data_IF_073662376467
#
_entry.id   IF_073662376467
#
_cell.length_a   1.000
_cell.length_b   1.000
_cell.length_c   1.000
_cell.angle_alpha   90.00
_cell.angle_beta   90.00
_cell.angle_gamma   90.00
#
_symmetry.space_group_name_H-M   'P 1'
#
loop_
_entity.id
_entity.type
_entity.pdbx_description
1 polymer ?
#
# COMPACT_ATOMS: atom_id res chain seq x y z
N UNK A 1 -0.45 30.63 -10.56
CA UNK A 1 -1.14 29.81 -9.01
C UNK A 1 -0.61 28.16 -9.56
N UNK A 2 -0.16 27.62 -8.38
CA UNK A 2 0.76 26.37 -8.15
C UNK A 2 -0.91 25.20 -8.32
N UNK A 3 -0.83 24.30 -9.44
CA UNK A 3 -1.65 23.68 -8.68
C UNK A 3 -1.47 22.44 -7.68
N UNK A 4 -1.76 22.78 -6.75
CA UNK A 4 -1.27 21.53 -5.57
C UNK A 4 -1.14 20.37 -6.39
N UNK A 5 -0.07 19.90 -6.07
CA UNK A 5 0.25 18.36 -6.78
C UNK A 5 -0.80 17.40 -6.31
N UNK A 6 -1.27 16.58 -6.62
CA UNK A 6 -2.11 15.69 -5.96
C UNK A 6 -1.45 14.40 -5.62
N UNK A 7 -1.25 14.03 -4.16
CA UNK A 7 -0.90 12.94 -3.71
C UNK A 7 -0.80 11.72 -4.56
N UNK A 8 -0.03 10.83 -4.99
CA UNK A 8 0.04 9.64 -5.79
C UNK A 8 -0.27 8.43 -4.84
N UNK A 9 -1.03 7.81 -5.28
CA UNK A 9 -1.19 6.57 -4.28
C UNK A 9 -0.60 5.71 -4.94
N UNK A 10 -0.47 4.51 -4.34
CA UNK A 10 -0.44 2.82 -4.89
C UNK A 10 -0.99 2.26 -3.57
N UNK A 11 -1.94 1.48 -4.33
CA UNK A 11 -3.13 0.54 -3.09
C UNK A 11 -2.40 -1.04 -3.15
N UNK A 12 -1.99 -1.52 -2.25
CA UNK A 12 -1.61 -2.78 -2.08
C UNK A 12 -2.69 -4.12 -1.37
N UNK A 13 -2.74 -5.31 -1.98
CA UNK A 13 -3.91 -5.81 -1.64
C UNK A 13 -3.45 -7.11 -1.71
N UNK A 14 -3.40 -7.99 -0.56
CA UNK A 14 -3.29 -9.60 -1.08
C UNK A 14 -3.98 -10.15 -0.11
N UNK A 15 -4.28 -11.65 -0.77
CA UNK A 15 -5.07 -12.96 -0.55
C UNK A 15 -4.48 -13.96 -0.54
N UNK A 16 -4.46 -14.64 0.61
CA UNK A 16 -3.92 -16.09 0.67
C UNK A 16 -4.64 -16.88 0.15
N UNK A 17 -5.72 -17.07 -0.23
CA UNK A 17 -6.77 -17.92 -0.61
C UNK A 17 -8.38 -17.14 -1.15
N UNK A 18 -8.25 -17.68 -1.89
CA UNK A 18 -9.91 -17.03 -2.92
C UNK A 18 -10.94 -17.01 -1.78
N UNK A 19 -11.10 -18.48 -0.20
CA UNK A 19 -11.80 -18.89 0.41
C UNK A 19 -12.00 -17.62 1.82
N UNK A 20 -10.12 -17.37 1.79
CA UNK A 20 -10.00 -16.54 3.20
C UNK A 20 -10.72 -15.21 2.83
N UNK A 21 -11.81 -14.49 3.42
CA UNK A 21 -12.16 -13.33 3.66
C UNK A 21 -12.03 -12.99 5.05
N UNK A 22 -11.03 -12.66 5.72
CA UNK A 22 -11.12 -12.31 7.21
C UNK A 22 -11.77 -11.01 6.94
N UNK A 23 -13.68 -11.59 6.69
CA UNK A 23 -14.08 -9.76 6.92
C UNK A 23 -14.48 -9.12 5.56
N UNK A 24 -13.24 -9.41 4.29
CA UNK A 24 -13.41 -8.35 3.69
C UNK A 24 -12.48 -8.53 1.98
N UNK A 25 -13.48 -8.47 0.74
CA UNK A 25 -13.01 -9.09 -0.21
C UNK A 25 -12.24 -7.99 -0.42
N UNK A 26 -11.83 -8.74 -1.87
CA UNK A 26 -10.39 -7.89 -2.87
C UNK A 26 -11.49 -6.34 -2.86
N UNK A 27 -12.48 -6.73 -2.99
CA UNK A 27 -13.41 -5.73 -3.80
C UNK A 27 -13.77 -4.48 -2.92
N UNK A 28 -13.76 -5.34 -1.29
CA UNK A 28 -14.14 -4.10 -0.21
C UNK A 28 -13.13 -3.24 -0.21
N UNK A 29 -11.48 -3.71 -0.37
CA UNK A 29 -10.46 -3.16 0.38
C UNK A 29 -9.64 -2.29 -0.86
N UNK A 30 -10.32 -2.65 -2.14
CA UNK A 30 -10.37 -1.61 -3.49
C UNK A 30 -10.96 -0.41 -2.99
N UNK A 31 -12.39 -0.73 -2.70
CA UNK A 31 -13.86 0.28 -2.60
C UNK A 31 -13.00 1.31 -1.07
N UNK A 32 -12.65 0.81 -0.26
CA UNK A 32 -11.84 1.57 1.63
C UNK A 32 -10.51 2.23 0.81
N UNK A 33 -9.97 1.56 -0.38
CA UNK A 33 -8.79 2.73 -0.77
C UNK A 33 -9.20 4.15 -1.57
N UNK A 34 -9.90 3.36 -2.30
CA UNK A 34 -10.67 4.39 -3.24
C UNK A 34 -11.39 5.60 -3.05
N UNK A 35 -12.00 5.38 -2.15
CA UNK A 35 -13.13 5.85 -1.13
C UNK A 35 -12.23 7.11 -0.36
N UNK A 36 -11.26 6.30 0.36
CA UNK A 36 -10.04 7.37 1.14
C UNK A 36 -9.54 8.47 0.14
N UNK A 37 -8.84 7.58 -1.06
CA UNK A 37 -7.95 8.95 -1.95
C UNK A 37 -9.11 9.79 -2.23
N UNK A 38 -9.88 9.28 -2.65
CA UNK A 38 -11.45 10.25 -3.26
C UNK A 38 -11.24 11.84 -2.32
N UNK A 39 -11.50 11.02 -0.71
CA UNK A 39 -12.29 11.66 0.21
C UNK A 39 -10.80 13.02 0.66
N UNK A 40 -9.83 12.75 0.14
CA UNK A 40 -8.18 13.50 0.66
C UNK A 40 -7.97 13.76 -0.80
N UNK A 41 -8.95 14.00 -1.66
CA UNK A 41 -7.85 14.87 -2.99
C UNK A 41 -7.02 14.59 -3.24
N UNK A 42 -6.38 12.88 -2.78
CA UNK A 42 -5.34 11.90 -4.01
C UNK A 42 -5.63 11.30 -5.13
N UNK A 43 -5.07 10.99 -5.77
CA UNK A 43 -4.72 10.18 -6.89
C UNK A 43 -4.20 8.62 -6.94
N UNK A 44 -5.19 7.66 -6.72
CA UNK A 44 -4.93 6.29 -6.93
C UNK A 44 -4.43 6.10 -8.45
N UNK A 45 -3.27 5.83 -8.23
CA UNK A 45 -2.26 5.70 -9.60
C UNK A 45 -2.47 4.02 -9.97
N UNK A 46 -2.68 3.34 -8.89
CA UNK A 46 -2.59 1.53 -9.18
C UNK A 46 -3.00 0.97 -8.17
N UNK A 47 -3.83 -0.29 -8.33
CA UNK A 47 -4.13 -1.36 -7.76
C UNK A 47 -3.27 -2.30 -7.52
N UNK A 48 -2.31 -2.51 -6.66
CA UNK A 48 -1.24 -4.03 -6.55
C UNK A 48 -1.42 -4.58 -6.00
N UNK A 49 -2.63 -6.35 -6.17
CA UNK A 49 -3.33 -7.41 -6.16
C UNK A 49 -2.64 -8.32 -5.92
N UNK A 50 -1.91 -8.56 -4.65
CA UNK A 50 -1.62 -10.49 -4.82
C UNK A 50 -2.07 -11.53 -4.09
N UNK A 51 -2.99 -12.36 -5.88
CA UNK A 51 -4.34 -13.55 -4.83
C UNK A 51 -3.59 -14.60 -5.31
N UNK A 52 -4.06 -15.47 -4.24
CA UNK A 52 -3.36 -16.89 -4.25
C UNK A 52 -2.28 -16.96 -3.20
N UNK A 53 -1.58 -15.70 -3.03
CA UNK A 53 -0.04 -15.75 -2.32
C UNK A 53 -0.06 -15.25 -1.23
N UNK A 54 0.62 -16.54 -0.26
CA UNK A 54 1.16 -16.42 1.45
C UNK A 54 1.95 -14.90 1.49
N UNK A 55 1.49 -14.44 2.40
CA UNK A 55 2.19 -13.10 3.12
C UNK A 55 3.88 -13.70 3.51
N UNK A 56 4.07 -15.19 3.75
CA UNK A 56 5.31 -15.80 4.68
C UNK A 56 6.91 -15.26 3.64
N UNK A 57 6.49 -14.93 2.32
CA UNK A 57 7.85 -14.40 1.71
C UNK A 57 7.72 -12.95 0.80
N UNK A 58 8.98 -12.27 0.55
CA UNK A 58 8.48 -11.05 0.22
C UNK A 58 8.36 -10.82 -1.29
N UNK A 59 8.95 -12.17 -2.33
CA UNK A 59 9.03 -12.54 -3.30
C UNK A 59 7.19 -12.37 -3.67
N UNK A 60 7.12 -11.61 -4.42
CA UNK A 60 5.51 -11.70 -4.54
C UNK A 60 5.29 -10.50 -5.80
N UNK A 61 5.06 -10.78 -6.64
CA UNK A 61 4.69 -10.35 -8.33
C UNK A 61 4.32 -8.97 -8.50
N UNK A 62 3.35 -8.46 -7.19
CA UNK A 62 2.57 -7.09 -7.13
C UNK A 62 3.07 -6.30 -6.25
N UNK A 63 3.99 -6.86 -5.37
CA UNK A 63 4.65 -5.95 -4.24
C UNK A 63 6.09 -5.70 -4.26
N UNK A 64 6.94 -6.53 -5.62
CA UNK A 64 7.72 -6.25 -6.11
C UNK A 64 7.32 -5.25 -7.33
N UNK A 65 6.68 -4.93 -7.96
CA UNK A 65 6.25 -4.20 -8.60
C UNK A 65 6.01 -2.84 -8.40
N UNK A 66 5.23 -3.09 -7.07
CA UNK A 66 4.98 -1.76 -6.29
C UNK A 66 6.09 -1.27 -5.93
N UNK A 67 7.32 -1.25 -5.48
CA UNK A 67 8.25 -1.14 -4.55
C UNK A 67 9.13 -0.53 -5.82
N UNK A 68 9.07 -1.40 -7.37
CA UNK A 68 9.43 -0.48 -8.43
C UNK A 68 9.14 0.86 -8.67
N UNK A 69 7.52 0.99 -8.58
CA UNK A 69 6.73 1.79 -8.79
C UNK A 69 7.55 3.52 -8.17
N UNK A 70 7.12 2.46 -6.57
CA UNK A 70 8.32 3.54 -5.45
C UNK A 70 9.36 4.37 -6.30
N UNK A 71 10.20 3.06 -6.14
CA UNK A 71 11.46 3.53 -6.65
C UNK A 71 11.87 4.50 -8.07
N UNK A 72 11.00 4.71 -9.18
CA UNK A 72 10.56 5.17 -10.14
C UNK A 72 10.15 6.33 -9.83
N UNK A 73 9.52 6.93 -8.62
CA UNK A 73 9.10 7.98 -8.13
C UNK A 73 7.52 8.43 -9.05
N UNK A 74 6.93 6.82 -9.02
CA UNK A 74 5.51 7.09 -9.19
C UNK A 74 4.62 7.03 -8.45
N UNK A 75 5.20 7.06 -7.05
CA UNK A 75 3.92 7.23 -5.77
C UNK A 75 4.60 8.08 -4.97
N UNK A 76 4.08 8.54 -4.18
CA UNK A 76 4.20 9.50 -3.11
C UNK A 76 3.66 8.76 -1.28
N UNK A 77 2.86 7.71 -1.93
CA UNK A 77 2.40 7.10 -0.89
C UNK A 77 2.08 5.43 -1.10
N UNK A 78 2.05 4.55 -0.13
CA UNK A 78 1.37 3.43 -0.66
C UNK A 78 0.52 2.83 0.92
N UNK A 79 -0.64 2.38 0.00
CA UNK A 79 -1.96 2.22 0.95
C UNK A 79 -2.23 0.62 0.82
N UNK A 80 -2.42 0.38 2.11
CA UNK A 80 -3.37 -0.88 3.02
C UNK A 80 -4.74 -1.00 3.77
N UNK A 81 -4.84 -1.57 3.24
CA UNK A 81 -6.39 -1.96 4.28
C UNK A 81 -5.92 -2.21 5.83
N UNK A 82 -5.35 -3.27 6.24
CA UNK A 82 -4.57 -3.85 7.03
C UNK A 82 -3.04 -3.70 7.05
N UNK A 83 -2.35 -3.42 7.79
CA UNK A 83 -0.70 -4.06 7.88
C UNK A 83 -0.53 -5.56 7.71
N UNK A 84 -1.37 -7.01 7.73
CA UNK A 84 -1.18 -7.77 7.76
C UNK A 84 -1.30 -8.02 6.27
N UNK A 85 -1.81 -7.35 5.44
CA UNK A 85 -1.93 -7.53 3.93
C UNK A 85 -0.29 -6.98 3.67
N UNK A 86 0.42 -6.17 3.73
CA UNK A 86 1.56 -6.03 3.76
C UNK A 86 2.61 -6.81 3.45
N UNK A 87 2.48 -7.35 5.17
CA UNK A 87 3.39 -8.38 5.92
C UNK A 87 3.13 -9.31 6.61
N UNK A 88 3.25 -10.76 7.26
CA UNK A 88 2.56 -11.40 8.11
C UNK A 88 3.43 -10.81 9.37
N UNK A 89 5.00 -10.34 10.09
CA UNK A 89 5.32 -10.42 11.03
C UNK A 89 6.03 -8.66 10.44
N UNK A 90 6.17 -8.21 12.07
CA UNK A 90 6.76 -7.16 12.13
C UNK A 90 8.30 -6.71 11.26
N UNK A 91 9.63 -7.62 11.25
CA UNK A 91 10.49 -7.36 10.38
C UNK A 91 10.15 -7.01 9.06
N UNK A 92 9.32 -8.29 8.37
CA UNK A 92 9.11 -7.99 6.99
C UNK A 92 8.56 -6.77 7.00
N UNK A 93 7.51 -6.23 7.80
CA UNK A 93 6.54 -4.69 7.82
C UNK A 93 7.73 -3.77 7.71
N UNK A 94 8.46 -3.74 8.34
CA UNK A 94 9.72 -2.28 8.51
C UNK A 94 10.66 -2.27 7.77
N UNK A 95 10.61 -3.48 6.94
CA UNK A 95 12.01 -3.89 5.79
C UNK A 95 11.34 -3.16 4.62
N UNK A 96 9.89 -3.23 4.39
CA UNK A 96 8.87 -3.16 3.36
C UNK A 96 8.90 -1.73 3.66
N UNK A 97 8.24 -0.72 4.94
CA UNK A 97 8.33 0.38 5.52
C UNK A 97 9.85 1.49 4.86
N UNK A 98 10.65 0.89 5.34
CA UNK A 98 12.04 1.58 5.01
C UNK A 98 12.61 1.47 3.81
N UNK A 99 12.38 0.85 3.32
CA UNK A 99 12.61 0.36 1.86
C UNK A 99 11.52 1.71 1.27
N UNK A 100 10.10 2.36 1.61
CA UNK A 100 9.66 2.82 0.57
C UNK A 100 10.20 4.43 1.36
N UNK A 101 10.43 4.64 2.57
CA UNK A 101 11.35 5.68 3.07
C UNK A 101 12.07 6.14 2.39
N UNK A 102 12.97 5.04 2.51
CA UNK A 102 14.62 5.36 1.27
C UNK A 102 13.97 5.95 -0.30
N UNK A 103 12.75 5.69 -0.24
CA UNK A 103 12.10 6.20 -1.95
C UNK A 103 11.20 7.78 -1.88
N UNK A 104 11.51 8.26 -0.33
CA UNK A 104 10.50 9.35 -0.10
C UNK A 104 8.84 9.20 -0.44
N UNK A 105 8.82 7.90 -0.36
CA UNK A 105 7.06 7.33 -0.42
C UNK A 105 6.68 6.97 1.00
N UNK A 106 5.21 7.69 1.47
CA UNK A 106 4.84 7.37 2.55
C UNK A 106 4.52 5.85 2.86
N UNK A 107 3.54 5.10 4.06
CA UNK A 107 3.41 4.49 4.45
C UNK A 107 1.52 4.83 4.87
N UNK A 108 0.82 3.68 4.44
CA UNK A 108 -0.34 4.58 5.26
C UNK A 108 -1.26 2.93 5.45
N UNK A 109 -1.84 2.65 6.49
CA UNK A 109 -2.82 1.80 6.51
C UNK A 109 -4.34 2.39 7.32
N UNK A 110 -5.26 1.68 6.90
CA UNK A 110 -6.58 2.44 6.48
C UNK A 110 -7.46 1.78 8.19
N UNK A 111 -7.23 0.64 8.13
CA UNK A 111 -7.89 0.00 9.79
C UNK A 111 -6.96 0.35 10.96
N UNK A 112 -5.34 0.54 10.76
CA UNK A 112 -4.76 0.75 12.19
C UNK A 112 -4.74 2.12 12.13
N UNK A 113 -5.36 3.00 11.13
CA UNK A 113 -5.30 4.45 11.37
C UNK A 113 -3.53 4.69 11.21
N UNK A 114 -2.42 4.15 10.80
CA UNK A 114 -1.04 3.92 11.14
C UNK A 114 -0.66 4.92 9.85
N UNK A 115 0.47 5.69 10.16
CA UNK A 115 0.62 6.54 8.95
C UNK A 115 2.27 6.64 9.44
N UNK A 116 3.10 6.45 8.49
CA UNK A 116 4.59 6.87 8.53
C UNK A 116 4.87 7.29 7.10
N UNK A 117 5.25 8.23 8.11
CA UNK A 117 5.46 9.57 6.89
C UNK A 117 6.73 9.94 6.79
N UNK A 118 7.52 10.25 5.69
CA UNK A 118 9.23 10.41 5.78
C UNK A 118 9.45 11.63 6.33
N UNK A 119 10.03 11.60 8.14
CA UNK A 119 10.00 13.25 8.39
C UNK A 119 11.31 13.85 7.52
N UNK A 120 10.96 14.71 6.79
CA UNK A 120 11.85 15.56 6.45
C UNK A 120 12.70 16.25 7.34
N UNK A 121 13.94 16.32 7.70
CA UNK A 121 14.57 17.48 8.53
C UNK A 121 14.74 18.21 7.65
#
# INVERSE_FOLDING_TARGET
MDKMKKKLVGGYIRVSTERQVEGYSIEGQITQIEQYCHFNGYELVDIYADRGISGKSMNRPELQRMLNDAKNGKLDCVMVYKTNRLARNTSDLLTIVEELHRQNVEFFSLSERMEVKNSTG
#
